data_IF_600971706563
#
_entry.id   IF_600971706563
#
_cell.length_a   1.000
_cell.length_b   1.000
_cell.length_c   1.000
_cell.angle_alpha   90.00
_cell.angle_beta   90.00
_cell.angle_gamma   90.00
#
_symmetry.space_group_name_H-M   'P 1'
#
loop_
_entity.id
_entity.type
_entity.pdbx_description
1 polymer ?
#
# COMPACT_ATOMS: atom_id res chain seq x y z
N UNK A 1 9.84 35.95 -14.69
CA UNK A 1 9.41 35.16 -13.39
C UNK A 1 7.83 35.37 -12.93
N UNK A 2 7.19 35.88 -13.66
CA UNK A 2 5.65 35.87 -13.67
C UNK A 2 4.97 34.20 -14.28
N UNK A 3 5.63 33.96 -15.36
CA UNK A 3 5.28 32.85 -16.40
C UNK A 3 5.46 31.30 -16.20
N UNK A 4 6.44 31.32 -14.83
CA UNK A 4 6.73 30.39 -14.42
C UNK A 4 5.87 30.05 -13.08
N UNK A 5 5.28 30.69 -12.74
CA UNK A 5 4.28 30.14 -11.65
C UNK A 5 2.63 29.57 -11.92
N UNK A 6 2.10 30.14 -12.91
CA UNK A 6 1.46 29.53 -13.95
C UNK A 6 0.73 28.08 -14.00
N UNK A 7 2.23 27.88 -14.49
CA UNK A 7 2.04 25.86 -14.72
C UNK A 7 2.01 25.29 -13.39
N UNK A 8 1.47 25.98 -11.91
CA UNK A 8 1.63 24.86 -10.96
C UNK A 8 0.55 23.97 -10.38
N UNK A 9 -0.61 24.85 -11.16
CA UNK A 9 -2.04 24.24 -10.88
C UNK A 9 -2.67 24.44 -11.82
N UNK A 10 -2.55 23.28 -12.87
CA UNK A 10 -3.32 23.09 -14.34
C UNK A 10 -4.22 22.02 -13.42
N UNK A 11 -5.71 22.16 -12.84
CA UNK A 11 -6.63 21.26 -12.79
C UNK A 11 -6.25 20.80 -13.78
N UNK A 12 -6.41 19.28 -13.78
CA UNK A 12 -6.64 18.28 -15.31
C UNK A 12 -7.82 17.70 -14.83
N UNK A 13 -8.74 18.40 -15.62
CA UNK A 13 -10.55 17.45 -15.18
C UNK A 13 -10.22 16.46 -16.70
N UNK A 14 -10.91 15.41 -16.66
CA UNK A 14 -10.80 14.56 -17.48
C UNK A 14 -12.10 13.90 -17.33
N UNK A 15 -13.23 13.64 -18.62
CA UNK A 15 -14.05 13.04 -18.99
C UNK A 15 -13.60 11.59 -19.36
N UNK A 16 -13.86 10.67 -18.63
CA UNK A 16 -13.69 9.24 -18.39
C UNK A 16 -14.65 8.49 -17.42
N UNK A 17 -15.10 7.32 -18.19
CA UNK A 17 -15.77 6.46 -17.20
C UNK A 17 -14.73 5.29 -16.21
N UNK A 18 -13.49 5.08 -16.99
CA UNK A 18 -12.28 4.47 -16.00
C UNK A 18 -11.73 5.62 -14.87
N UNK A 19 -11.02 5.12 -13.96
CA UNK A 19 -10.46 5.99 -12.56
C UNK A 19 -8.70 5.77 -13.04
N UNK A 20 -8.25 5.46 -14.09
CA UNK A 20 -6.67 5.23 -14.36
C UNK A 20 -6.50 6.73 -14.35
N UNK A 21 -7.11 7.65 -14.88
CA UNK A 21 -6.95 8.64 -15.06
C UNK A 21 -6.49 9.49 -13.97
N UNK A 22 -6.65 9.41 -12.53
CA UNK A 22 -6.57 9.69 -11.27
C UNK A 22 -5.28 8.81 -11.01
N UNK A 23 -4.65 8.06 -11.41
CA UNK A 23 -3.17 7.65 -11.41
C UNK A 23 -2.54 8.31 -12.02
N UNK A 24 -2.82 9.13 -12.97
CA UNK A 24 -2.30 9.77 -14.45
C UNK A 24 -2.22 11.35 -13.53
N UNK A 25 -2.43 11.42 -12.46
CA UNK A 25 -3.41 12.86 -11.61
C UNK A 25 -4.12 13.73 -12.16
N UNK A 26 -5.00 13.33 -12.93
CA UNK A 26 -6.58 14.34 -12.71
C UNK A 26 -6.84 14.80 -11.57
N UNK A 27 -7.02 15.73 -11.53
CA UNK A 27 -7.65 16.21 -10.45
C UNK A 27 -8.97 16.10 -10.13
N UNK A 28 -9.64 15.95 -10.96
CA UNK A 28 -11.40 15.63 -11.84
C UNK A 28 -11.52 14.51 -12.42
N UNK A 29 -12.76 14.31 -11.87
CA UNK A 29 -12.93 13.20 -13.16
C UNK A 29 -14.57 13.25 -13.64
N UNK A 30 -15.20 13.47 -14.43
CA UNK A 30 -16.42 13.04 -14.93
C UNK A 30 -16.77 11.63 -15.40
N UNK A 31 -17.96 11.13 -14.88
CA UNK A 31 -18.29 9.69 -15.12
C UNK A 31 -19.59 9.66 -15.74
N UNK A 32 -19.99 8.82 -16.97
CA UNK A 32 -21.46 8.61 -16.99
C UNK A 32 -21.71 10.24 -17.62
N UNK A 33 -20.79 10.51 -18.91
CA UNK A 33 -21.34 11.62 -19.43
C UNK A 33 -22.07 11.17 -20.58
N UNK A 34 -23.33 11.84 -20.27
CA UNK A 34 -24.23 11.69 -21.81
C UNK A 34 -24.80 13.14 -21.65
N UNK A 35 -25.59 13.42 -22.88
CA UNK A 35 -26.06 14.61 -23.49
C UNK A 35 -27.21 14.79 -22.57
N UNK A 36 -28.21 13.52 -22.25
CA UNK A 36 -29.26 13.38 -21.49
C UNK A 36 -28.87 13.60 -20.08
N UNK A 37 -27.65 12.74 -19.53
CA UNK A 37 -27.29 12.97 -17.73
C UNK A 37 -26.76 14.26 -17.70
N UNK A 38 -26.60 15.31 -18.82
CA UNK A 38 -25.82 16.78 -18.45
C UNK A 38 -27.25 17.49 -18.31
N UNK A 39 -28.51 17.61 -19.21
CA UNK A 39 -29.65 17.89 -19.17
C UNK A 39 -30.45 17.46 -17.51
N UNK A 40 -30.43 16.09 -17.69
CA UNK A 40 -30.84 15.80 -16.28
C UNK A 40 -30.06 15.89 -14.85
N UNK A 41 -29.23 16.83 -14.73
CA UNK A 41 -27.95 16.57 -14.04
C UNK A 41 -27.42 15.50 -12.93
N UNK A 42 -27.01 14.00 -13.38
CA UNK A 42 -26.87 13.01 -13.33
C UNK A 42 -25.21 12.86 -13.77
N UNK A 43 -24.74 13.63 -14.51
CA UNK A 43 -23.15 13.20 -14.41
C UNK A 43 -22.43 13.27 -12.92
N UNK A 44 -22.20 12.39 -12.74
CA UNK A 44 -21.13 12.05 -11.77
C UNK A 44 -19.85 12.70 -11.70
N UNK A 45 -19.16 13.45 -10.92
CA UNK A 45 -18.05 14.02 -10.15
C UNK A 45 -17.50 13.54 -8.84
N UNK A 46 -15.96 13.16 -9.54
CA UNK A 46 -15.08 12.70 -8.47
C UNK A 46 -14.10 13.94 -8.42
N UNK A 47 -13.59 14.05 -7.15
CA UNK A 47 -12.42 14.83 -6.91
C UNK A 47 -11.64 14.16 -6.52
N UNK A 48 -9.63 14.40 -6.89
CA UNK A 48 -9.14 13.39 -5.73
C UNK A 48 -8.89 13.97 -4.97
N UNK A 49 -9.21 14.75 -4.07
CA UNK A 49 -9.13 15.27 -2.82
C UNK A 49 -10.31 14.46 -1.69
N UNK A 50 -10.92 14.56 -2.36
CA UNK A 50 -12.38 13.78 -1.33
C UNK A 50 -12.55 11.99 -1.85
N UNK A 51 -11.41 11.15 -2.61
CA UNK A 51 -11.25 10.27 -2.59
C UNK A 51 -11.29 9.20 -1.52
N UNK A 52 -12.19 8.62 -1.26
CA UNK A 52 -12.44 7.74 -0.10
C UNK A 52 -12.77 6.37 -0.59
N UNK A 53 -12.09 5.41 0.06
CA UNK A 53 -12.24 3.88 -0.07
C UNK A 53 -12.89 2.99 1.74
N UNK A 54 -13.97 2.60 1.66
CA UNK A 54 -14.58 1.71 2.72
C UNK A 54 -13.82 0.43 2.70
N UNK A 55 -13.21 0.12 4.02
CA UNK A 55 -13.30 -1.42 3.91
C UNK A 55 -13.93 -2.37 5.20
N UNK A 56 -13.73 -3.49 5.55
CA UNK A 56 -13.54 -4.20 6.99
C UNK A 56 -12.32 -4.13 7.35
N UNK A 57 -12.09 -3.49 8.60
CA UNK A 57 -11.21 -3.59 9.77
C UNK A 57 -10.74 -5.07 9.50
N UNK A 58 -10.02 -5.54 9.76
CA UNK A 58 -9.37 -6.92 9.67
C UNK A 58 -9.36 -7.88 10.91
N UNK A 59 -10.52 -7.93 11.94
CA UNK A 59 -10.82 -8.66 13.27
C UNK A 59 -11.83 -9.93 12.73
N UNK A 60 -12.29 -9.89 11.32
CA UNK A 60 -12.86 -10.92 10.99
C UNK A 60 -12.15 -12.01 10.10
N UNK A 61 -11.80 -13.49 11.14
CA UNK A 61 -11.42 -14.66 10.09
C UNK A 61 -12.08 -14.55 8.73
N UNK A 62 -11.23 -15.14 8.03
CA UNK A 62 -11.89 -15.25 6.42
C UNK A 62 -12.91 -16.56 6.69
N UNK A 63 -14.02 -16.17 5.95
CA UNK A 63 -14.96 -17.33 5.62
C UNK A 63 -15.03 -16.55 4.11
N UNK A 64 -14.68 -17.99 3.16
CA UNK A 64 -14.77 -17.79 1.76
C UNK A 64 -15.72 -17.62 1.04
N UNK A 65 -16.60 -16.59 1.23
CA UNK A 65 -17.51 -16.14 0.73
C UNK A 65 -17.45 -14.57 0.33
N UNK A 66 -17.19 -14.46 -1.15
CA UNK A 66 -17.33 -13.12 -2.05
C UNK A 66 -18.64 -11.91 -2.28
N UNK A 67 -19.74 -12.28 -1.04
CA UNK A 67 -20.95 -11.77 -1.09
C UNK A 67 -21.30 -10.23 -0.65
N UNK A 68 -20.73 -8.89 -1.56
CA UNK A 68 -20.59 -7.60 -1.44
C UNK A 68 -22.12 -6.99 -0.63
N UNK A 69 -23.30 -8.06 -0.85
CA UNK A 69 -24.72 -7.70 0.00
C UNK A 69 -24.77 -8.02 1.31
N UNK A 70 -24.60 -7.13 2.05
CA UNK A 70 -25.00 -6.71 3.34
C UNK A 70 -23.99 -6.96 4.57
N UNK A 71 -23.41 -6.12 4.52
CA UNK A 71 -22.07 -5.70 5.93
C UNK A 71 -23.08 -5.03 7.22
N UNK A 72 -23.19 -5.50 8.47
CA UNK A 72 -23.43 -4.56 9.72
C UNK A 72 -22.31 -3.73 9.71
N UNK A 73 -22.81 -2.47 10.22
CA UNK A 73 -22.37 -1.20 10.57
C UNK A 73 -21.32 -1.21 11.63
N UNK A 74 -20.64 -2.66 12.03
CA UNK A 74 -19.79 -2.43 13.53
C UNK A 74 -18.14 -2.31 13.22
N UNK A 75 -17.91 -2.70 11.81
CA UNK A 75 -16.34 -1.90 11.75
C UNK A 75 -15.55 -1.80 10.35
N UNK A 76 -16.32 -0.88 9.57
CA UNK A 76 -15.93 -0.18 8.69
C UNK A 76 -14.78 0.21 8.77
N UNK A 77 -13.56 0.81 7.94
CA UNK A 77 -12.65 1.88 8.00
C UNK A 77 -12.95 2.78 6.68
N UNK A 78 -12.31 3.98 6.70
CA UNK A 78 -12.20 4.81 6.18
C UNK A 78 -10.90 4.67 5.64
N UNK A 79 -10.40 5.17 4.36
CA UNK A 79 -9.34 5.66 3.97
C UNK A 79 -9.38 6.72 2.82
N UNK A 80 -8.58 7.89 3.29
CA UNK A 80 -8.10 8.66 2.04
C UNK A 80 -7.67 8.07 0.97
N UNK A 81 -7.83 8.53 -0.33
CA UNK A 81 -6.82 8.27 -1.05
C UNK A 81 -5.81 9.18 -2.35
N UNK A 82 -4.75 9.27 -1.63
CA UNK A 82 -4.00 10.32 -2.58
C UNK A 82 -3.57 9.60 -3.79
N UNK A 83 -3.06 10.19 -4.98
CA UNK A 83 -2.73 9.90 -6.23
C UNK A 83 -1.24 8.68 -5.67
N UNK A 84 -0.37 8.91 -4.59
CA UNK A 84 0.21 7.84 -4.65
C UNK A 84 -0.21 6.70 -4.03
N UNK A 85 -1.04 6.89 -3.12
CA UNK A 85 -1.82 5.50 -3.01
C UNK A 85 -2.64 4.90 -3.95
N UNK A 86 -3.18 5.45 -4.80
CA UNK A 86 -3.42 4.64 -5.73
C UNK A 86 -2.64 4.07 -6.85
N UNK A 87 -1.69 4.50 -6.97
CA UNK A 87 -0.50 4.01 -8.08
C UNK A 87 -0.06 3.16 -6.94
N UNK A 88 0.32 2.97 -5.65
CA UNK A 88 0.81 1.89 -4.55
C UNK A 88 -0.04 0.62 -4.47
N UNK A 89 -1.47 0.90 -4.98
CA UNK A 89 -2.38 0.18 -4.50
C UNK A 89 -2.53 -0.75 -5.99
N UNK A 90 -2.19 0.16 -6.89
CA UNK A 90 -2.25 -0.94 -8.48
C UNK A 90 -1.04 -1.55 -8.83
N UNK A 91 0.16 -1.40 -8.29
CA UNK A 91 1.08 -1.86 -7.97
C UNK A 91 1.05 -3.19 -6.67
N UNK A 92 0.58 -2.99 -5.91
CA UNK A 92 0.38 -4.28 -5.11
C UNK A 92 -0.80 -5.54 -5.71
N UNK A 93 -1.63 -4.87 -6.22
CA UNK A 93 -3.13 -5.51 -6.93
C UNK A 93 -2.60 -6.14 -7.89
N UNK A 94 -2.05 -5.21 -8.99
CA UNK A 94 -1.90 -5.29 -9.83
C UNK A 94 -2.80 -4.66 -10.78
N UNK A 95 -2.67 -3.96 -12.08
CA UNK A 95 -3.69 -3.64 -13.11
C UNK A 95 -3.11 -3.47 -14.38
N UNK A 96 -3.54 -3.37 -14.92
CA UNK A 96 -3.08 -2.96 -16.54
C UNK A 96 -1.88 -1.72 -16.53
N UNK A 97 -2.30 -1.24 -15.75
CA UNK A 97 -0.94 0.30 -15.57
C UNK A 97 0.38 -0.50 -14.76
N UNK A 98 0.33 -1.51 -14.03
CA UNK A 98 1.04 -1.76 -12.69
C UNK A 98 1.63 -3.85 -13.41
N UNK A 99 0.94 -3.68 -14.32
CA UNK A 99 1.00 -5.41 -14.45
C UNK A 99 0.36 -6.31 -13.35
N UNK A 100 1.14 -7.35 -13.64
CA UNK A 100 0.54 -8.51 -12.38
C UNK A 100 0.44 -8.22 -11.22
N UNK A 101 0.94 -6.95 -10.34
CA UNK A 101 0.98 -7.26 -8.97
C UNK A 101 1.64 -7.88 -8.21
N UNK A 102 1.38 -7.98 -6.83
CA UNK A 102 2.47 -8.83 -5.69
C UNK A 102 1.22 -10.24 -6.01
N UNK A 103 2.29 -11.10 -5.89
CA UNK A 103 1.17 -12.63 -5.90
C UNK A 103 0.35 -12.72 -4.51
N UNK A 104 -0.66 -13.38 -5.04
CA UNK A 104 -1.70 -13.55 -2.86
C UNK A 104 -2.08 -12.26 -2.65
N UNK A 105 -1.66 -10.95 -2.91
CA UNK A 105 -2.07 -9.44 -2.45
C UNK A 105 -3.33 -8.74 -3.60
N UNK A 106 -4.49 -9.12 -2.84
CA UNK A 106 -5.48 -8.23 -3.44
C UNK A 106 -5.77 -7.22 -2.44
N UNK A 107 -7.25 -6.49 -3.09
CA UNK A 107 -7.39 -5.48 -2.53
C UNK A 107 -7.67 -5.28 -0.91
N UNK A 108 -8.21 -6.13 0.04
CA UNK A 108 -8.20 -6.04 1.15
C UNK A 108 -7.03 -5.96 2.11
N UNK A 109 -5.56 -7.15 1.39
CA UNK A 109 -4.30 -6.71 2.27
C UNK A 109 -3.45 -5.79 1.89
N UNK A 110 -3.68 -5.17 0.39
CA UNK A 110 -3.52 -3.78 0.30
C UNK A 110 -3.76 -2.44 0.23
N UNK A 111 -5.39 -2.54 1.39
CA UNK A 111 -6.02 -1.49 1.78
C UNK A 111 -5.36 -1.83 3.40
N UNK A 112 -5.13 -2.44 3.57
CA UNK A 112 -4.61 -2.93 5.48
C UNK A 112 -3.10 -2.38 5.24
N UNK A 113 -2.15 -2.33 4.35
CA UNK A 113 -0.97 -1.78 3.94
C UNK A 113 -0.56 -0.30 3.91
N UNK A 114 -1.90 0.09 3.28
CA UNK A 114 -1.92 1.55 2.57
C UNK A 114 -2.13 2.24 4.54
N UNK A 115 -3.72 1.52 4.88
CA UNK A 115 -4.11 2.51 6.00
C UNK A 115 -3.11 1.68 7.58
N UNK A 116 -1.96 0.98 7.64
CA UNK A 116 -1.01 0.91 8.45
C UNK A 116 0.38 1.87 8.34
N UNK A 117 -0.03 2.48 6.82
CA UNK A 117 1.20 3.36 6.75
C UNK A 117 1.02 4.94 7.23
N UNK A 118 -1.01 4.94 7.01
CA UNK A 118 -1.40 6.33 7.63
C UNK A 118 -1.57 6.01 8.59
N UNK A 119 -1.50 4.77 9.56
CA UNK A 119 -2.11 4.65 10.81
C UNK A 119 -0.51 4.99 11.94
N UNK A 120 0.27 4.85 10.97
CA UNK A 120 1.82 5.25 11.93
C UNK A 120 1.65 6.63 12.78
N UNK A 121 2.36 6.58 14.29
CA UNK A 121 3.01 7.83 14.68
C UNK A 121 3.33 9.16 13.92
N UNK A 122 4.48 8.59 12.88
CA UNK A 122 4.63 9.47 11.47
C UNK A 122 3.94 8.35 10.13
N UNK A 123 3.45 9.27 9.35
CA UNK A 123 2.55 8.66 8.76
C UNK A 123 3.73 8.59 7.55
N UNK A 124 3.45 7.50 6.93
CA UNK A 124 4.25 6.90 5.81
C UNK A 124 4.02 7.25 4.34
N UNK A 125 4.76 7.41 3.04
CA UNK A 125 4.33 7.27 1.73
C UNK A 125 4.20 5.89 1.29
N UNK A 126 2.94 5.14 1.16
CA UNK A 126 3.43 4.40 0.76
C UNK A 126 4.55 3.48 -0.40
N UNK A 127 4.22 4.64 -1.58
CA UNK A 127 4.84 4.01 -2.75
C UNK A 127 6.39 4.70 -2.27
N UNK A 128 6.77 5.26 -2.00
CA UNK A 128 8.02 5.22 -0.99
C UNK A 128 8.93 4.26 -0.41
N UNK A 129 7.78 3.64 0.38
CA UNK A 129 8.28 2.09 1.30
C UNK A 129 8.19 0.85 -0.38
N UNK A 130 7.34 1.16 -1.09
CA UNK A 130 7.71 -0.17 -2.54
C UNK A 130 8.90 0.58 -2.40
N UNK A 131 9.18 1.89 -3.21
CA UNK A 131 10.48 2.47 -4.15
C UNK A 131 11.44 1.43 -2.99
N UNK A 132 12.10 1.68 -1.68
CA UNK A 132 12.81 1.53 -0.86
C UNK A 132 13.09 -0.32 -0.96
N UNK A 133 11.87 -1.52 -0.53
CA UNK A 133 11.33 -2.43 -0.98
C UNK A 133 12.43 -3.19 -1.98
N UNK A 134 12.08 -2.50 -3.21
CA UNK A 134 12.81 -2.60 -4.63
C UNK A 134 14.43 -2.27 -4.93
N UNK A 135 14.89 -0.87 -4.16
CA UNK A 135 16.08 -0.73 -4.54
C UNK A 135 16.76 -1.83 -3.11
N UNK A 136 16.36 -2.23 -2.31
CA UNK A 136 16.96 -3.19 -0.71
C UNK A 136 17.26 -4.28 -1.94
N UNK A 137 16.32 -4.90 -3.46
CA UNK A 137 16.61 -6.08 -3.93
C UNK A 137 17.85 -5.86 -4.56
N UNK A 138 18.06 -4.66 -5.27
CA UNK A 138 19.55 -4.91 -6.20
C UNK A 138 20.50 -4.68 -5.36
N UNK A 139 20.75 -4.10 -4.10
CA UNK A 139 21.53 -4.38 -3.22
C UNK A 139 22.08 -6.07 -2.94
N UNK A 140 21.43 -6.40 -2.50
CA UNK A 140 21.31 -7.89 -2.25
C UNK A 140 21.54 -9.01 -3.00
N UNK A 141 21.26 -8.59 -4.29
CA UNK A 141 21.76 -9.73 -5.12
C UNK A 141 23.56 -9.64 -5.21
N UNK A 142 24.08 -8.67 -4.54
CA UNK A 142 25.74 -8.76 -4.56
C UNK A 142 26.25 -9.37 -3.31
N UNK A 143 25.68 -9.48 -2.21
CA UNK A 143 25.73 -10.77 -0.66
C UNK A 143 24.69 -11.28 -0.52
N UNK A 144 24.94 -12.41 -1.74
CA UNK A 144 24.56 -14.29 -1.12
C UNK A 144 25.06 -14.69 -0.14
N UNK A 145 25.12 -14.01 1.15
CA UNK A 145 26.11 -14.85 2.21
C UNK A 145 25.34 -14.41 3.58
N UNK A 146 23.39 -14.38 3.47
CA UNK A 146 23.22 -13.96 5.16
C UNK A 146 21.88 -14.85 5.48
N UNK A 147 22.00 -16.15 4.96
CA UNK A 147 20.62 -16.90 5.60
C UNK A 147 20.61 -16.97 6.96
N UNK A 148 21.39 -16.52 7.21
CA UNK A 148 21.17 -16.35 9.23
C UNK A 148 20.09 -16.74 9.43
N UNK A 149 19.77 -17.54 10.09
CA UNK A 149 18.19 -17.92 11.20
C UNK A 149 17.97 -16.57 12.18
N UNK A 150 17.00 -16.25 11.87
CA UNK A 150 16.18 -15.40 12.66
C UNK A 150 15.29 -15.56 13.60
N UNK A 151 15.15 -14.90 14.98
CA UNK A 151 14.49 -15.07 15.78
C UNK A 151 13.09 -15.25 15.68
N UNK A 152 12.36 -16.28 16.51
CA UNK A 152 11.01 -16.56 16.19
C UNK A 152 9.86 -15.25 16.73
N UNK A 153 10.89 -14.54 17.82
CA UNK A 153 9.69 -13.68 18.56
C UNK A 153 10.29 -11.75 18.01
N UNK A 154 11.81 -11.63 17.88
CA UNK A 154 11.60 -10.36 17.78
C UNK A 154 12.41 -10.25 15.94
N UNK A 155 12.50 -11.25 15.18
CA UNK A 155 12.60 -11.53 13.69
C UNK A 155 14.14 -10.74 13.14
N UNK A 156 15.16 -10.35 14.53
CA UNK A 156 16.40 -9.87 14.22
C UNK A 156 17.45 -11.74 14.16
N UNK A 157 18.78 -11.04 13.47
CA UNK A 157 19.89 -12.16 13.41
C UNK A 157 20.02 -12.96 15.00
N UNK A 158 19.64 -14.50 14.52
CA UNK A 158 19.79 -15.35 15.75
C UNK A 158 18.81 -15.80 16.34
N UNK A 159 19.21 -16.89 17.04
CA UNK A 159 17.93 -17.63 17.74
C UNK A 159 17.11 -17.56 18.93
N UNK A 160 15.92 -17.71 19.11
CA UNK A 160 15.32 -16.86 20.82
C UNK A 160 15.90 -17.47 21.48
N UNK A 161 16.14 -18.73 21.83
CA UNK A 161 16.81 -19.54 22.98
C UNK A 161 18.18 -18.94 22.96
N UNK A 162 19.12 -18.51 22.23
CA UNK A 162 20.12 -17.54 22.01
C UNK A 162 20.14 -16.38 22.87
N UNK A 163 19.13 -15.23 22.35
CA UNK A 163 18.32 -14.23 22.75
C UNK A 163 18.00 -13.90 24.10
N UNK A 164 17.51 -15.23 24.39
CA UNK A 164 17.13 -15.59 25.71
C UNK A 164 18.22 -15.85 26.86
N UNK A 165 19.05 -16.81 26.17
CA UNK A 165 20.20 -16.38 27.20
C UNK A 165 21.09 -15.55 27.25
N UNK A 166 21.47 -15.43 26.36
CA UNK A 166 22.23 -13.89 26.19
C UNK A 166 21.73 -12.22 26.08
N UNK A 167 21.01 -12.01 25.69
CA UNK A 167 20.18 -10.99 25.44
C UNK A 167 19.88 -10.47 24.09
N UNK A 168 19.53 -9.71 23.69
CA UNK A 168 19.54 -9.54 21.86
C UNK A 168 19.53 -7.92 21.88
N UNK A 169 20.81 -7.39 21.39
CA UNK A 169 21.20 -6.18 21.19
C UNK A 169 20.37 -5.37 20.31
N UNK A 170 19.71 -5.75 19.10
CA UNK A 170 18.79 -5.12 18.18
C UNK A 170 17.42 -4.58 19.44
N UNK A 171 17.08 -5.42 20.07
CA UNK A 171 16.10 -5.38 21.19
C UNK A 171 15.93 -4.49 22.51
N UNK A 172 17.29 -4.46 22.81
CA UNK A 172 17.90 -3.84 24.00
C UNK A 172 17.84 -4.87 24.93
N UNK A 173 17.62 -6.10 25.20
CA UNK A 173 17.15 -7.09 26.12
C UNK A 173 18.07 -7.87 26.58
N UNK A 174 18.48 -7.85 27.73
CA UNK A 174 19.50 -8.72 28.96
C UNK A 174 19.26 -10.13 28.76
N UNK A 175 20.29 -10.53 29.33
CA UNK A 175 20.50 -12.10 29.60
C UNK A 175 19.27 -12.42 30.19
N UNK A 176 18.49 -13.84 30.00
CA UNK A 176 17.48 -13.89 30.96
C UNK A 176 16.00 -13.59 30.02
N UNK A 177 16.05 -11.89 29.63
CA UNK A 177 14.95 -11.26 29.41
C UNK A 177 14.69 -11.98 28.04
N UNK A 178 13.22 -11.67 27.83
CA UNK A 178 12.56 -12.36 26.32
C UNK A 178 12.62 -11.22 25.20
N UNK A 179 12.70 -11.32 24.02
CA UNK A 179 12.81 -10.53 23.43
C UNK A 179 11.42 -9.86 23.09
N UNK A 180 11.36 -8.37 22.70
CA UNK A 180 10.43 -7.36 22.44
C UNK A 180 9.49 -8.07 21.35
N UNK A 181 8.57 -9.09 21.22
CA UNK A 181 7.73 -9.41 19.84
C UNK A 181 7.35 -7.96 18.59
N UNK A 182 7.84 -8.52 17.48
CA UNK A 182 7.50 -7.30 16.31
C UNK A 182 5.81 -7.38 16.25
N UNK A 183 5.37 -6.26 16.08
CA UNK A 183 3.89 -6.07 15.65
C UNK A 183 3.20 -7.08 15.25
N UNK A 184 1.73 -7.10 14.40
CA UNK A 184 1.66 -8.19 13.66
C UNK A 184 1.42 -7.24 12.33
N UNK A 185 1.49 -6.10 12.53
CA UNK A 185 1.54 -5.10 11.33
C UNK A 185 2.79 -4.96 10.41
N UNK A 186 4.29 -4.98 11.57
CA UNK A 186 5.21 -5.10 10.85
C UNK A 186 6.00 -6.56 10.43
N UNK A 187 5.10 -7.37 10.68
CA UNK A 187 5.06 -9.03 10.49
C UNK A 187 4.69 -9.07 9.04
N UNK A 188 3.19 -8.55 8.88
CA UNK A 188 2.73 -8.03 7.89
C UNK A 188 3.63 -7.33 6.28
N UNK A 189 4.21 -6.19 7.00
CA UNK A 189 5.02 -5.76 6.29
C UNK A 189 6.36 -5.87 5.66
N UNK A 190 6.93 -6.65 6.28
CA UNK A 190 7.91 -7.88 5.98
C UNK A 190 7.42 -8.71 5.19
N UNK A 191 6.66 -9.57 5.15
CA UNK A 191 6.17 -10.64 4.66
C UNK A 191 5.81 -10.16 2.99
N UNK A 192 5.00 -9.32 3.00
CA UNK A 192 4.41 -7.93 1.93
C UNK A 192 6.08 -7.99 1.02
N UNK A 193 6.70 -7.18 2.20
CA UNK A 193 8.34 -6.63 1.05
C UNK A 193 9.23 -8.01 0.52
N UNK A 194 9.10 -8.77 1.49
CA UNK A 194 9.58 -10.67 0.78
C UNK A 194 9.32 -10.92 -0.60
N UNK A 195 7.42 -10.81 -0.58
CA UNK A 195 6.55 -10.63 -1.95
C UNK A 195 6.92 -10.11 -2.96
N UNK A 196 7.16 -8.54 -2.47
CA UNK A 196 7.42 -7.54 -3.51
C UNK A 196 8.67 -7.92 -3.86
N UNK A 197 9.73 -8.19 -3.51
CA UNK A 197 10.89 -9.02 -3.67
C UNK A 197 11.18 -9.91 -5.08
N UNK A 198 9.63 -10.43 -5.49
CA UNK A 198 9.59 -11.66 -6.50
C UNK A 198 9.35 -10.87 -7.61
N UNK A 199 8.93 -9.72 -7.42
CA UNK A 199 8.39 -8.87 -8.73
C UNK A 199 9.25 -8.73 -9.74
N UNK A 200 8.94 -9.52 -10.60
CA UNK A 200 10.62 -9.58 -12.24
C UNK A 200 10.58 -7.89 -12.55
N UNK A 201 9.49 -7.27 -12.52
CA UNK A 201 9.58 -5.86 -12.95
C UNK A 201 8.07 -5.29 -12.78
N UNK A 202 8.30 -4.08 -12.18
CA UNK A 202 7.18 -3.44 -11.79
C UNK A 202 6.93 -2.71 -13.88
N UNK A 203 5.90 -3.15 -13.92
CA UNK A 203 5.09 -2.13 -15.29
C UNK A 203 4.87 -1.11 -14.25
N UNK A 204 4.89 -0.05 -15.74
CA UNK A 204 4.63 1.25 -15.48
C UNK A 204 5.85 1.90 -14.69
N UNK A 205 7.16 1.92 -14.89
CA UNK A 205 7.93 3.27 -14.51
C UNK A 205 7.76 4.67 -14.95
N UNK A 206 6.79 4.85 -16.29
CA UNK A 206 6.40 6.02 -16.99
C UNK A 206 5.27 6.58 -15.82
N UNK A 207 4.71 5.67 -15.00
CA UNK A 207 3.56 6.36 -13.81
C UNK A 207 4.01 6.32 -12.45
N UNK A 208 5.04 5.74 -12.11
CA UNK A 208 5.66 5.96 -11.05
C UNK A 208 7.06 7.50 -10.81
N UNK A 209 7.19 7.80 -12.40
CA UNK A 209 7.95 8.76 -12.39
C UNK A 209 7.42 9.86 -12.63
#
# INVERSE_FOLDING_TARGET
LLFQLIFQFAFITVITNDGDALVYGANCIYTNFTLEGLNRSTIMRYDDADLRVIFPSSNEKDDDSNDVASIPQSSTLTLAMSREDLVAFALLTGSDLAGEGVPHVGAKKALQFLHGCKKSMIPECPLKIIRYWREQRNNDEEDALESQRKCTICLHPGDCRQHKAKGCAFCGTSKNQQCIPVSEEEKFRRKLCEKTKMLKSFAGQKVID
#
